data_IF_504484263280
#
_entry.id   IF_504484263280
#
_cell.length_a   1.000
_cell.length_b   1.000
_cell.length_c   1.000
_cell.angle_alpha   90.00
_cell.angle_beta   90.00
_cell.angle_gamma   90.00
#
_symmetry.space_group_name_H-M   'P 1'
#
loop_
_entity.id
_entity.type
_entity.pdbx_description
1 polymer ?
#
# COMPACT_ATOMS: atom_id res chain seq x y z
N UNK A 1 5.64 -0.43 9.24
CA UNK A 1 5.54 -1.13 8.33
C UNK A 1 4.21 -2.03 8.15
N UNK A 2 4.51 -3.00 6.96
CA UNK A 2 2.73 -3.30 6.58
C UNK A 2 2.31 -4.31 7.63
N UNK A 3 1.50 -5.27 7.12
CA UNK A 3 1.46 -6.01 8.34
C UNK A 3 2.05 -7.57 7.28
N UNK A 4 2.31 -7.64 6.66
CA UNK A 4 3.43 -8.57 5.94
C UNK A 4 4.59 -8.92 6.94
N UNK A 5 4.85 -8.14 7.52
CA UNK A 5 5.97 -8.11 8.75
C UNK A 5 5.68 -8.20 9.95
N UNK A 6 4.54 -8.36 10.43
CA UNK A 6 3.84 -8.75 11.90
C UNK A 6 4.34 -9.88 12.29
N UNK A 7 4.97 -10.74 11.52
CA UNK A 7 5.69 -12.41 12.29
C UNK A 7 6.98 -11.81 12.41
N UNK A 8 7.80 -11.09 11.18
CA UNK A 8 9.57 -10.68 11.68
C UNK A 8 9.28 -9.88 12.83
N UNK A 9 8.60 -8.93 13.25
CA UNK A 9 8.68 -8.22 14.50
C UNK A 9 8.15 -8.60 15.71
N UNK A 10 7.26 -9.70 15.85
CA UNK A 10 6.90 -11.04 16.60
C UNK A 10 7.67 -11.92 17.20
N UNK A 11 8.94 -12.11 16.12
CA UNK A 11 10.18 -12.91 16.13
C UNK A 11 11.19 -12.03 17.13
N UNK A 12 11.56 -10.56 16.44
CA UNK A 12 12.32 -9.78 16.73
C UNK A 12 12.13 -9.64 18.76
N UNK A 13 10.68 -9.14 18.76
CA UNK A 13 10.36 -8.90 20.00
C UNK A 13 10.92 -10.33 21.22
N UNK A 14 10.40 -11.11 20.76
CA UNK A 14 11.10 -12.52 21.71
C UNK A 14 12.54 -12.87 21.85
N UNK A 15 13.18 -12.68 20.67
CA UNK A 15 14.68 -12.83 20.84
C UNK A 15 15.01 -11.57 21.52
N UNK A 16 14.40 -10.50 21.90
CA UNK A 16 14.98 -9.40 22.51
C UNK A 16 14.56 -9.71 23.66
N UNK A 17 13.56 -10.32 24.19
CA UNK A 17 13.00 -10.36 25.79
C UNK A 17 13.86 -11.68 25.91
N UNK A 18 14.36 -12.43 25.14
CA UNK A 18 15.23 -14.06 25.79
C UNK A 18 16.41 -13.39 26.09
N UNK A 19 17.07 -12.72 25.45
CA UNK A 19 18.34 -11.59 25.61
C UNK A 19 18.20 -11.08 26.28
N UNK A 20 17.39 -10.41 26.61
CA UNK A 20 17.57 -9.37 27.85
C UNK A 20 17.09 -9.94 29.39
N UNK A 21 16.39 -11.15 29.18
CA UNK A 21 16.17 -11.80 30.47
C UNK A 21 17.37 -12.79 30.53
N UNK A 22 18.29 -13.29 29.66
CA UNK A 22 19.45 -13.97 29.87
C UNK A 22 20.98 -13.70 30.17
N UNK A 23 21.03 -12.19 29.66
CA UNK A 23 22.12 -11.64 30.17
C UNK A 23 22.11 -10.26 30.74
N UNK A 24 21.88 -9.18 29.39
CA UNK A 24 21.31 -7.76 30.86
C UNK A 24 20.50 -7.03 29.27
N UNK A 25 20.06 -6.02 29.79
CA UNK A 25 18.70 -4.87 29.70
C UNK A 25 19.51 -4.32 28.48
N UNK A 26 19.71 -4.93 27.35
CA UNK A 26 20.60 -3.78 26.28
C UNK A 26 19.63 -3.64 24.81
N UNK A 27 18.97 -4.57 24.31
CA UNK A 27 17.95 -4.12 23.61
C UNK A 27 16.75 -3.92 23.19
N UNK A 28 16.09 -2.22 23.39
CA UNK A 28 14.78 -1.55 23.28
C UNK A 28 13.84 -2.71 22.43
N UNK A 29 12.65 -2.88 23.16
CA UNK A 29 11.56 -3.91 22.82
C UNK A 29 10.86 -3.00 21.78
N UNK A 30 11.15 -3.68 20.32
CA UNK A 30 10.53 -3.11 18.71
C UNK A 30 9.01 -2.86 18.86
N UNK A 31 8.28 -1.86 18.66
CA UNK A 31 6.46 -1.39 18.49
C UNK A 31 6.52 -1.27 17.43
N UNK A 32 5.39 -1.40 16.75
CA UNK A 32 4.80 -1.85 16.11
C UNK A 32 4.16 -0.09 15.43
N UNK A 33 4.88 0.97 15.26
CA UNK A 33 4.30 1.76 14.39
C UNK A 33 2.94 1.79 13.82
N UNK A 34 1.61 2.38 14.38
CA UNK A 34 0.58 2.13 13.94
C UNK A 34 0.58 2.86 11.94
N UNK A 35 0.22 2.09 11.14
CA UNK A 35 -0.03 2.26 10.16
C UNK A 35 -0.88 3.50 9.19
N UNK A 36 -1.08 4.56 9.38
CA UNK A 36 -1.77 5.81 9.21
C UNK A 36 -2.78 4.99 8.13
N UNK A 37 -3.65 5.03 8.29
CA UNK A 37 -5.05 4.29 8.10
C UNK A 37 -5.56 5.38 6.96
N UNK A 38 -5.08 6.70 7.09
CA UNK A 38 -5.31 8.33 6.39
C UNK A 38 -4.45 8.11 5.01
N UNK A 39 -3.26 7.35 4.82
CA UNK A 39 -2.99 6.62 3.41
C UNK A 39 -3.46 5.24 2.73
N UNK A 40 -4.57 5.99 2.28
CA UNK A 40 -5.26 4.57 1.48
C UNK A 40 -4.48 3.60 0.91
N UNK A 41 -4.96 2.39 1.05
CA UNK A 41 -4.30 0.97 0.58
C UNK A 41 -4.60 1.37 -1.06
N UNK A 42 -3.36 2.49 -1.58
CA UNK A 42 -3.87 2.23 -3.20
C UNK A 42 -3.54 0.72 -3.46
N UNK A 43 -4.55 0.33 -4.71
CA UNK A 43 -4.83 -0.55 -5.38
C UNK A 43 -4.31 -0.30 -6.87
N UNK A 44 -4.40 -1.78 -7.44
CA UNK A 44 -3.71 -1.98 -8.45
C UNK A 44 -4.69 -1.07 -9.42
N UNK A 45 -3.94 -0.13 -10.77
CA UNK A 45 -4.61 0.23 -12.15
C UNK A 45 -5.88 -0.72 -12.60
N UNK A 46 -5.24 -2.04 -12.57
CA UNK A 46 -6.53 -3.08 -13.23
C UNK A 46 -7.15 -3.64 -12.43
N UNK A 47 -6.67 -3.75 -11.31
CA UNK A 47 -7.55 -5.23 -10.63
C UNK A 47 -8.25 -4.33 -9.30
N UNK A 48 -8.93 -3.41 -9.33
CA UNK A 48 -9.41 -2.94 -7.68
C UNK A 48 -9.22 -4.24 -6.37
N UNK A 49 -9.26 -5.36 -6.72
CA UNK A 49 -9.54 -6.27 -5.66
C UNK A 49 -8.03 -6.99 -5.33
N UNK A 50 -6.63 -6.12 -6.08
CA UNK A 50 -5.86 -6.51 -5.80
C UNK A 50 -5.02 -4.73 -5.05
N UNK A 51 -3.74 -5.27 -4.17
CA UNK A 51 -3.18 -4.47 -2.91
C UNK A 51 -2.03 -3.72 -5.10
N UNK A 52 -1.69 -2.55 -5.26
CA UNK A 52 -0.67 -1.97 -6.15
C UNK A 52 0.45 -2.97 -5.48
N UNK A 53 1.10 -3.59 -6.32
CA UNK A 53 2.23 -4.69 -6.41
C UNK A 53 3.21 -4.05 -6.86
N UNK A 54 5.15 -4.11 -6.33
CA UNK A 54 6.10 -3.60 -7.57
C UNK A 54 6.63 -5.19 -8.16
N UNK A 55 5.70 -6.62 -7.44
CA UNK A 55 5.88 -7.72 -8.23
C UNK A 55 4.75 -7.82 -9.15
N UNK A 56 4.17 -7.30 -9.86
CA UNK A 56 3.12 -7.48 -10.60
C UNK A 56 3.69 -7.28 -11.91
N UNK A 57 3.69 -8.30 -12.92
CA UNK A 57 4.09 -8.98 -14.22
C UNK A 57 3.38 -7.98 -15.13
N UNK A 58 2.22 -7.23 -15.07
CA UNK A 58 1.98 -5.78 -15.94
C UNK A 58 2.10 -4.30 -15.28
N UNK A 59 2.81 -4.00 -16.11
CA UNK A 59 3.80 -2.48 -15.72
C UNK A 59 2.76 -1.84 -15.65
N UNK A 60 1.43 -1.80 -16.83
CA UNK A 60 0.08 -1.09 -16.33
C UNK A 60 -0.70 -1.10 -15.02
N UNK A 61 -0.37 -1.97 -14.34
CA UNK A 61 -1.39 -2.10 -13.43
C UNK A 61 -1.04 -1.35 -11.97
N UNK A 62 0.69 -0.82 -11.94
CA UNK A 62 1.18 -0.54 -11.53
C UNK A 62 1.99 1.52 -11.91
N UNK A 63 1.66 2.24 -10.55
CA UNK A 63 2.72 3.36 -10.80
C UNK A 63 3.89 3.26 -10.06
N UNK A 64 5.47 3.57 -10.68
CA UNK A 64 6.60 3.34 -10.26
C UNK A 64 7.09 4.82 -10.17
N UNK A 65 8.05 5.37 -9.05
CA UNK A 65 8.47 6.63 -8.59
C UNK A 65 9.37 7.11 -9.74
N UNK A 66 10.04 6.03 -10.49
CA UNK A 66 11.04 6.13 -11.64
C UNK A 66 10.23 6.61 -12.85
N UNK A 67 8.91 5.84 -13.37
CA UNK A 67 7.92 5.99 -14.26
C UNK A 67 8.07 7.74 -14.79
N UNK A 68 8.38 7.95 -15.87
CA UNK A 68 8.08 9.46 -16.71
C UNK A 68 6.85 10.10 -16.34
N UNK A 69 6.92 11.00 -16.60
CA UNK A 69 5.28 11.90 -16.68
C UNK A 69 4.71 11.43 -17.40
N UNK A 70 5.16 11.02 -18.50
CA UNK A 70 3.81 10.57 -19.87
C UNK A 70 3.68 9.59 -19.54
N UNK A 71 4.46 8.77 -19.59
CA UNK A 71 4.28 7.22 -18.78
C UNK A 71 3.13 6.68 -17.57
N UNK A 72 3.32 8.03 -16.36
CA UNK A 72 2.41 8.11 -15.58
C UNK A 72 1.40 8.10 -16.09
N UNK A 73 0.86 9.63 -16.62
CA UNK A 73 -0.44 9.70 -17.73
C UNK A 73 -1.06 8.79 -18.21
N UNK A 74 -0.32 8.23 -19.11
CA UNK A 74 -1.07 6.86 -20.39
C UNK A 74 -0.98 5.62 -19.22
N UNK A 75 -0.77 5.85 -17.90
CA UNK A 75 -1.22 4.68 -17.30
C UNK A 75 -2.57 4.86 -16.72
N UNK A 76 -2.56 6.00 -16.32
CA UNK A 76 -3.81 6.70 -15.65
C UNK A 76 -5.05 6.72 -16.55
N UNK A 77 -4.69 7.27 -17.44
CA UNK A 77 -4.88 7.21 -18.72
C UNK A 77 -6.08 6.07 -19.09
N UNK A 78 -5.05 5.20 -18.83
CA UNK A 78 -5.65 3.25 -19.40
C UNK A 78 -5.83 2.69 -18.14
N UNK A 79 -6.19 3.27 -16.99
CA UNK A 79 -6.38 2.44 -15.90
C UNK A 79 -7.71 1.89 -16.04
N UNK A 80 -8.36 0.84 -15.00
CA UNK A 80 -9.64 0.50 -15.22
C UNK A 80 -10.75 0.91 -14.57
N UNK A 81 -11.64 1.53 -15.10
CA UNK A 81 -13.12 2.17 -14.79
C UNK A 81 -14.33 1.96 -14.84
N UNK A 82 -15.19 2.53 -14.45
CA UNK A 82 -16.81 1.98 -15.16
C UNK A 82 -17.46 2.69 -16.27
N UNK A 83 -18.32 2.31 -16.54
CA UNK A 83 -19.09 3.21 -17.75
C UNK A 83 -19.71 4.36 -17.30
N UNK A 84 -19.84 4.85 -15.91
CA UNK A 84 -20.54 6.36 -15.64
C UNK A 84 -19.46 7.16 -15.74
N UNK A 85 -19.78 8.41 -16.72
CA UNK A 85 -19.20 9.48 -16.33
C UNK A 85 -18.83 10.28 -15.61
N UNK A 86 -19.65 9.87 -14.02
CA UNK A 86 -19.90 11.04 -12.96
C UNK A 86 -18.50 10.43 -12.04
N UNK A 87 -17.95 11.40 -11.61
CA UNK A 87 -16.46 10.77 -10.81
C UNK A 87 -17.44 11.21 -8.88
N UNK A 88 -17.34 10.18 -8.46
CA UNK A 88 -17.77 9.63 -7.03
C UNK A 88 -17.10 8.93 -6.25
N UNK A 89 -16.95 8.90 -4.96
CA UNK A 89 -16.42 8.30 -4.11
C UNK A 89 -16.88 7.07 -3.53
N UNK A 90 -17.00 6.07 -4.39
CA UNK A 90 -17.87 4.76 -3.40
C UNK A 90 -16.96 3.16 -3.49
N UNK A 91 -16.14 2.92 -2.42
CA UNK A 91 -15.31 2.28 -2.42
C UNK A 91 -15.78 0.63 -2.29
N UNK A 92 -17.56 0.64 -2.24
CA UNK A 92 -17.76 -0.85 -2.59
C UNK A 92 -18.28 -0.74 -3.83
N UNK A 93 -19.04 0.37 -4.09
CA UNK A 93 -20.00 -0.24 -5.43
C UNK A 93 -19.39 0.30 -7.44
N UNK A 94 -17.84 1.18 -6.83
CA UNK A 94 -16.83 1.56 -7.15
C UNK A 94 -15.78 1.69 -7.48
N UNK A 95 -15.11 0.39 -6.78
CA UNK A 95 -13.67 0.27 -6.19
C UNK A 95 -12.79 1.45 -7.04
N UNK A 96 -12.83 0.83 -8.58
CA UNK A 96 -11.78 1.58 -9.28
C UNK A 96 -11.83 2.71 -9.63
N UNK A 97 -12.62 3.72 -9.62
CA UNK A 97 -12.95 5.59 -9.66
C UNK A 97 -12.88 5.70 -8.02
N UNK A 98 -12.85 4.75 -7.33
CA UNK A 98 -12.86 5.41 -5.97
C UNK A 98 -11.29 5.29 -5.27
N UNK A 99 -10.27 4.37 -5.99
CA UNK A 99 -8.67 4.06 -6.17
C UNK A 99 -8.14 5.24 -7.24
N UNK A 100 -8.58 5.52 -8.14
CA UNK A 100 -8.13 6.99 -8.91
C UNK A 100 -8.52 8.13 -7.94
N UNK A 101 -10.02 8.64 -7.07
CA UNK A 101 -9.89 9.62 -6.61
C UNK A 101 -8.90 9.36 -5.38
N UNK A 102 -8.62 8.26 -4.48
CA UNK A 102 -7.30 8.02 -3.44
C UNK A 102 -6.10 8.17 -4.23
N UNK A 103 -5.84 7.99 -5.31
CA UNK A 103 -4.23 8.54 -5.92
C UNK A 103 -4.03 9.92 -5.63
N UNK A 104 -5.33 10.53 -6.48
CA UNK A 104 -5.45 11.62 -6.55
C UNK A 104 -5.10 13.09 -4.82
N UNK A 105 -6.18 11.97 -4.01
CA UNK A 105 -6.02 12.92 -2.75
C UNK A 105 -4.80 12.42 -1.64
N UNK A 106 -4.52 11.22 -2.13
CA UNK A 106 -2.88 11.06 -1.43
C UNK A 106 -2.17 11.66 -1.39
N UNK A 107 -2.00 12.90 -0.48
CA UNK A 107 -0.63 13.64 -1.18
C UNK A 107 0.79 13.01 -0.28
N UNK A 108 1.63 12.92 -1.55
CA UNK A 108 2.73 12.52 -0.99
C UNK A 108 2.91 13.78 -0.17
#
# INVERSE_FOLDING_TARGET
VGLDQLHNINLANHLTQLFNNKFVHLFPIPELLPQDESAGKVKSLKDPNKKMSKSDGDPMSKIEITDMPDLILKKCKKALTDNTSQVTYDPVNRPEVSNLINLFFSRL
#
